data_IF_253991196160
#
_entry.id   IF_253991196160
#
_cell.length_a   1.000
_cell.length_b   1.000
_cell.length_c   1.000
_cell.angle_alpha   90.00
_cell.angle_beta   90.00
_cell.angle_gamma   90.00
#
_symmetry.space_group_name_H-M   'P 1'
#
loop_
_entity.id
_entity.type
_entity.pdbx_description
1 polymer ?
#
# COMPACT_ATOMS: atom_id res chain seq x y z
N UNK A 1 78.47 -21.30 8.13
CA UNK A 1 77.48 -21.64 7.61
C UNK A 1 76.31 -20.73 7.80
N UNK A 2 76.42 -19.82 6.96
CA UNK A 2 75.29 -18.54 6.49
C UNK A 2 73.81 -18.98 6.30
N UNK A 3 73.15 -18.69 7.05
CA UNK A 3 72.03 -19.04 7.26
C UNK A 3 70.75 -18.20 6.54
N UNK A 4 71.12 -17.84 5.04
CA UNK A 4 70.04 -17.02 4.67
C UNK A 4 68.86 -17.01 4.98
N UNK A 5 68.27 -15.73 5.56
CA UNK A 5 66.79 -15.67 6.44
C UNK A 5 66.03 -16.19 5.54
N UNK A 6 64.77 -17.04 5.32
CA UNK A 6 63.60 -17.68 4.59
C UNK A 6 63.09 -15.95 4.20
N UNK A 7 63.41 -15.63 3.01
CA UNK A 7 62.37 -14.36 1.99
C UNK A 7 60.98 -14.79 1.97
N UNK A 8 60.48 -15.03 3.03
CA UNK A 8 58.81 -14.86 3.22
C UNK A 8 57.98 -14.02 2.46
N UNK A 9 58.44 -12.78 2.55
CA UNK A 9 57.62 -11.38 2.04
C UNK A 9 57.97 -11.48 0.55
N UNK A 10 58.30 -11.86 -0.05
CA UNK A 10 58.63 -12.01 -1.75
C UNK A 10 57.55 -13.47 -2.16
N UNK A 11 57.29 -14.12 -1.25
CA UNK A 11 56.43 -15.23 -1.36
C UNK A 11 54.78 -14.83 -0.84
N UNK A 12 54.85 -13.64 -0.34
CA UNK A 12 53.58 -13.38 -0.25
C UNK A 12 52.49 -12.69 -1.41
N UNK A 13 51.61 -13.77 -1.72
CA UNK A 13 50.96 -12.92 -2.94
C UNK A 13 50.35 -11.25 -2.24
N UNK A 14 50.68 -10.48 -3.74
CA UNK A 14 50.37 -9.19 -3.08
C UNK A 14 49.18 -8.87 -2.89
N UNK A 15 48.77 -8.52 -1.70
CA UNK A 15 46.77 -7.95 -1.29
C UNK A 15 46.06 -7.50 -2.65
N UNK A 16 45.07 -8.04 -2.88
CA UNK A 16 44.00 -8.19 -3.93
C UNK A 16 44.21 -6.50 -4.27
N UNK A 17 44.47 -5.60 -4.98
CA UNK A 17 44.12 -4.79 -4.92
C UNK A 17 42.90 -3.86 -5.29
N UNK A 18 42.31 -3.57 -4.50
CA UNK A 18 41.07 -2.85 -4.91
C UNK A 18 39.46 -4.11 -4.86
N UNK A 19 39.34 -4.31 -3.58
CA UNK A 19 38.24 -4.67 -3.16
C UNK A 19 37.04 -3.43 -3.03
N UNK A 20 37.39 -2.31 -2.91
CA UNK A 20 37.07 -0.84 -2.83
C UNK A 20 35.94 -0.94 -4.21
N UNK A 21 36.57 -0.96 -5.12
CA UNK A 21 35.53 -1.28 -6.43
C UNK A 21 34.59 -1.91 -6.36
N UNK A 22 34.31 -3.31 -6.02
CA UNK A 22 33.64 -4.33 -5.62
C UNK A 22 32.61 -3.78 -4.73
N UNK A 23 32.75 -3.27 -3.72
CA UNK A 23 32.72 -2.77 -2.74
C UNK A 23 31.38 -1.18 -3.46
N UNK A 24 32.08 -0.40 -3.82
CA UNK A 24 31.43 0.94 -4.36
C UNK A 24 30.16 0.45 -5.74
N UNK A 25 30.71 -0.74 -6.49
CA UNK A 25 29.49 -1.78 -7.30
C UNK A 25 27.95 -2.37 -6.81
N UNK A 26 28.81 -2.81 -5.54
CA UNK A 26 27.44 -3.28 -4.72
C UNK A 26 26.42 -2.49 -4.17
N UNK A 27 27.23 -0.91 -3.20
CA UNK A 27 26.52 -0.12 -3.23
C UNK A 27 25.55 0.83 -3.97
N UNK A 28 26.49 0.69 -5.27
CA UNK A 28 25.62 1.45 -6.40
C UNK A 28 24.48 0.33 -6.80
N UNK A 29 24.69 -0.78 -7.03
CA UNK A 29 23.08 -1.54 -7.76
C UNK A 29 22.59 -2.00 -6.50
N UNK A 30 22.85 -1.72 -4.89
CA UNK A 30 21.43 -1.87 -3.76
C UNK A 30 20.80 -0.05 -4.19
N UNK A 31 21.64 0.50 -4.42
CA UNK A 31 20.68 1.97 -4.43
C UNK A 31 19.84 2.23 -5.77
N UNK A 32 20.09 1.66 -6.62
CA UNK A 32 19.33 1.43 -7.77
C UNK A 32 18.43 0.48 -7.74
N UNK A 33 18.47 -0.57 -6.98
CA UNK A 33 17.39 -1.48 -6.06
C UNK A 33 16.42 -0.52 -5.33
N UNK A 34 16.92 0.18 -4.29
CA UNK A 34 15.85 1.28 -3.85
C UNK A 34 15.21 2.15 -4.78
N UNK A 35 15.81 2.93 -5.27
CA UNK A 35 15.26 3.72 -6.34
C UNK A 35 14.09 3.29 -7.20
N UNK A 36 14.87 1.73 -7.67
CA UNK A 36 13.97 1.08 -8.59
C UNK A 36 12.69 0.62 -8.04
N UNK A 37 12.79 0.29 -6.56
CA UNK A 37 11.95 -0.61 -5.93
C UNK A 37 11.06 0.25 -5.08
N UNK A 38 11.97 0.72 -4.25
CA UNK A 38 11.20 1.91 -3.39
C UNK A 38 9.98 2.55 -3.40
N UNK A 39 10.13 3.26 -4.95
CA UNK A 39 8.79 3.88 -4.80
C UNK A 39 7.51 3.32 -5.16
N UNK A 40 7.49 1.75 -5.81
CA UNK A 40 6.69 0.73 -5.49
C UNK A 40 5.94 0.57 -3.89
N UNK A 41 6.53 0.56 -3.14
CA UNK A 41 6.64 0.21 -1.93
C UNK A 41 6.05 1.00 -1.01
N UNK A 42 6.42 2.37 -1.61
CA UNK A 42 5.77 3.54 -0.72
C UNK A 42 4.16 3.97 -0.59
N UNK A 43 3.90 3.40 -2.81
CA UNK A 43 2.58 4.04 -2.80
C UNK A 43 1.55 3.27 -2.64
N UNK A 44 1.98 1.84 -2.17
CA UNK A 44 0.87 1.01 -1.73
C UNK A 44 0.80 0.30 0.00
N UNK A 45 0.80 1.49 0.75
CA UNK A 45 0.67 1.25 1.94
C UNK A 45 -0.70 0.48 2.36
N UNK A 46 -0.46 -0.81 2.66
CA UNK A 46 -1.57 -1.87 3.11
C UNK A 46 -2.74 -2.17 1.75
N UNK A 47 -2.23 -2.33 0.94
CA UNK A 47 -2.80 -2.89 -0.21
C UNK A 47 -2.47 -4.52 -1.11
N UNK A 48 -1.34 -4.97 0.18
CA UNK A 48 -1.26 -6.89 0.23
C UNK A 48 -2.64 -7.71 0.47
N UNK A 49 -3.87 -7.36 -0.05
CA UNK A 49 -4.79 -8.02 0.44
C UNK A 49 -5.79 -8.19 -1.11
N UNK A 50 -6.01 -9.21 -1.44
CA UNK A 50 -7.09 -9.43 -2.26
C UNK A 50 -8.58 -9.07 -1.96
N UNK A 51 -9.04 -7.75 -2.54
CA UNK A 51 -10.06 -7.21 -2.55
C UNK A 51 -11.09 -7.48 -3.62
N UNK A 52 -12.04 -8.46 -3.36
CA UNK A 52 -13.00 -9.03 -4.16
C UNK A 52 -14.02 -7.30 -3.93
N UNK A 53 -14.09 -6.75 -4.94
CA UNK A 53 -15.00 -5.51 -4.99
C UNK A 53 -16.49 -6.17 -4.92
N UNK A 54 -17.63 -5.24 -4.85
CA UNK A 54 -18.92 -5.91 -5.09
C UNK A 54 -19.33 -4.96 -6.69
N UNK A 55 -19.55 -6.13 -7.36
CA UNK A 55 -20.01 -5.63 -9.21
C UNK A 55 -21.21 -5.21 -8.97
N UNK A 56 -21.06 -3.88 -9.19
CA UNK A 56 -22.26 -3.35 -9.35
C UNK A 56 -22.57 -2.63 -10.73
N UNK A 57 -23.77 -2.90 -11.72
CA UNK A 57 -24.15 -2.52 -12.74
C UNK A 57 -24.04 -0.90 -12.33
N UNK A 58 -23.63 -0.46 -13.61
CA UNK A 58 -23.48 1.06 -13.91
C UNK A 58 -22.43 1.73 -13.19
N UNK A 59 -21.46 0.95 -11.97
CA UNK A 59 -19.52 1.40 -11.68
C UNK A 59 -19.46 2.57 -12.56
N UNK A 60 -19.35 3.66 -12.69
CA UNK A 60 -18.46 4.61 -13.36
C UNK A 60 -16.82 4.80 -13.14
N UNK A 61 -16.40 4.24 -13.98
CA UNK A 61 -14.49 4.17 -13.99
C UNK A 61 -14.07 5.80 -13.98
N UNK A 62 -14.12 6.43 -12.92
CA UNK A 62 -13.61 7.95 -12.55
C UNK A 62 -12.91 7.74 -11.53
N UNK A 63 -11.49 8.07 -11.45
CA UNK A 63 -10.39 8.27 -11.00
C UNK A 63 -10.89 9.53 -9.94
N UNK A 64 -11.84 9.53 -8.97
CA UNK A 64 -11.92 10.51 -7.87
C UNK A 64 -11.20 10.47 -6.79
N UNK A 65 -10.55 11.67 -6.81
CA UNK A 65 -9.52 12.22 -6.02
C UNK A 65 -9.83 12.26 -4.67
N UNK A 66 -9.44 11.60 -3.76
CA UNK A 66 -10.07 11.44 -2.38
C UNK A 66 -9.06 11.65 -1.38
N UNK A 67 -9.33 12.10 -0.20
CA UNK A 67 -8.44 12.69 0.89
C UNK A 67 -7.55 11.84 1.71
N UNK A 68 -8.99 10.54 2.15
CA UNK A 68 -8.83 9.94 2.75
C UNK A 68 -9.51 8.41 2.33
N UNK A 69 -8.47 7.20 2.67
CA UNK A 69 -9.45 6.02 2.01
C UNK A 69 -9.21 5.00 3.24
N UNK A 70 -10.71 4.24 3.28
CA UNK A 70 -10.80 3.40 4.59
C UNK A 70 -11.23 2.11 3.43
N UNK A 71 -10.46 0.66 3.95
CA UNK A 71 -10.62 -0.79 3.19
C UNK A 71 -11.21 -1.70 4.80
N UNK A 72 -12.87 -2.48 4.18
CA UNK A 72 -13.27 -3.22 4.90
C UNK A 72 -13.20 -4.29 4.34
N UNK A 73 -13.13 -5.38 4.79
CA UNK A 73 -12.89 -6.96 4.28
C UNK A 73 -13.87 -7.58 5.13
N UNK A 74 -13.79 -8.89 4.33
CA UNK A 74 -15.39 -10.09 4.85
C UNK A 74 -15.30 -10.10 6.41
N UNK A 75 -13.93 -10.56 6.66
CA UNK A 75 -14.62 -10.47 7.62
C UNK A 75 -14.22 -9.48 9.11
N UNK A 76 -15.11 -7.93 8.94
CA UNK A 76 -14.93 -7.23 9.29
C UNK A 76 -14.15 -6.34 9.89
N UNK A 77 -12.74 -6.57 9.40
CA UNK A 77 -11.99 -6.23 9.75
C UNK A 77 -11.82 -4.90 8.77
N UNK A 78 -11.46 -3.64 9.91
CA UNK A 78 -11.45 -2.38 8.98
C UNK A 78 -9.83 -1.75 8.64
N UNK A 79 -9.50 -1.19 7.83
CA UNK A 79 -8.06 -0.44 7.86
C UNK A 79 -8.36 0.84 6.95
N UNK A 80 -7.56 1.27 7.89
CA UNK A 80 -7.11 3.35 7.27
C UNK A 80 -5.65 3.43 7.45
N UNK A 81 -5.29 3.85 8.10
CA UNK A 81 -3.71 4.03 8.80
C UNK A 81 -3.19 2.77 9.57
N UNK A 82 -3.90 1.84 9.57
CA UNK A 82 -3.59 0.44 10.07
C UNK A 82 -4.88 -0.30 10.71
N UNK A 83 -4.87 -1.66 10.97
CA UNK A 83 -6.14 -2.24 12.00
C UNK A 83 -7.14 -1.44 12.80
N UNK A 84 -8.02 -0.54 12.73
CA UNK A 84 -9.07 -0.28 13.71
C UNK A 84 -10.14 -1.27 13.86
N UNK A 85 -11.07 -0.92 15.45
CA UNK A 85 -11.86 -1.44 15.48
C UNK A 85 -13.22 -0.29 15.41
N UNK A 86 -14.77 -0.44 15.42
CA UNK A 86 -15.31 0.37 14.76
C UNK A 86 -15.28 2.22 15.67
N UNK A 87 -15.03 1.78 16.92
CA UNK A 87 -14.94 2.97 17.58
C UNK A 87 -13.81 3.98 17.04
N UNK A 88 -12.92 3.59 16.85
CA UNK A 88 -11.54 3.78 17.20
C UNK A 88 -11.54 4.58 15.49
N UNK A 89 -11.90 3.68 14.60
CA UNK A 89 -12.59 4.49 12.78
C UNK A 89 -13.30 5.62 13.23
N UNK A 90 -14.44 5.91 14.31
CA UNK A 90 -15.25 6.76 14.52
C UNK A 90 -14.49 8.81 15.09
N UNK A 91 -13.20 7.65 16.23
CA UNK A 91 -12.34 8.91 16.22
C UNK A 91 -11.43 9.48 15.27
N UNK A 92 -10.81 8.26 13.92
CA UNK A 92 -10.08 8.73 13.20
C UNK A 92 -10.69 9.54 12.34
N UNK A 93 -11.83 9.30 11.74
CA UNK A 93 -12.73 9.99 10.88
C UNK A 93 -12.82 11.52 11.27
N UNK A 94 -13.18 11.70 12.97
CA UNK A 94 -12.94 13.07 13.03
C UNK A 94 -12.00 13.94 12.71
N UNK A 95 -10.73 12.80 13.31
CA UNK A 95 -9.60 13.42 13.41
C UNK A 95 -9.06 13.85 11.70
N UNK A 96 -9.59 12.96 11.09
CA UNK A 96 -9.16 13.29 9.78
C UNK A 96 -10.58 14.37 8.41
N UNK A 97 -11.31 14.40 8.75
CA UNK A 97 -12.17 15.44 8.70
C UNK A 97 -11.44 16.48 8.51
N UNK A 98 -11.24 16.81 10.00
CA UNK A 98 -10.65 18.27 10.68
C UNK A 98 -9.15 18.55 9.41
N UNK A 99 -8.67 17.88 9.35
CA UNK A 99 -7.31 18.07 8.76
C UNK A 99 -7.83 18.64 7.53
N UNK A 100 -8.85 18.31 6.38
CA UNK A 100 -9.26 19.40 5.15
C UNK A 100 -10.24 19.94 4.99
N UNK A 101 -9.82 21.02 4.56
CA UNK A 101 -11.35 22.31 4.27
C UNK A 101 -12.36 20.88 3.74
N UNK A 102 -12.48 20.67 2.52
CA UNK A 102 -13.47 19.65 1.77
C UNK A 102 -12.86 18.23 2.29
N UNK A 103 -13.41 17.48 3.05
CA UNK A 103 -12.68 15.96 3.05
C UNK A 103 -13.99 15.25 2.32
N UNK A 104 -13.01 14.34 1.46
CA UNK A 104 -13.86 12.95 0.98
C UNK A 104 -13.02 12.13 1.13
N UNK A 105 -13.85 11.41 1.03
CA UNK A 105 -13.89 9.64 1.54
C UNK A 105 -14.12 8.66 0.67
N UNK A 106 -13.17 7.94 0.47
CA UNK A 106 -13.47 6.29 -0.25
C UNK A 106 -13.38 5.89 0.71
N UNK A 107 -14.62 4.39 0.46
CA UNK A 107 -14.78 3.33 1.44
C UNK A 107 -14.60 2.38 0.28
N UNK A 108 -13.71 1.22 -0.02
CA UNK A 108 -13.80 0.35 -0.34
C UNK A 108 -14.01 -1.16 0.42
N UNK A 109 -15.29 -1.64 0.18
CA UNK A 109 -15.78 -2.86 1.10
C UNK A 109 -15.51 -4.24 -0.10
N UNK A 110 -15.26 -5.42 0.77
CA UNK A 110 -14.98 -5.79 0.51
C UNK A 110 -16.73 -7.05 -0.25
N UNK A 111 -17.37 -7.53 -1.48
CA UNK A 111 -18.67 -7.90 -1.67
C UNK A 111 -19.21 -8.53 -0.60
N UNK A 112 -18.43 -9.10 0.25
CA UNK A 112 -19.16 -10.30 1.64
C UNK A 112 -19.47 -9.27 2.71
N UNK A 113 -19.32 -8.07 2.51
CA UNK A 113 -19.87 -7.17 4.06
C UNK A 113 -21.04 -7.41 4.39
N UNK A 114 -21.77 -7.36 4.97
CA UNK A 114 -23.05 -7.40 5.58
C UNK A 114 -23.67 -5.47 5.59
N UNK A 115 -24.49 -5.64 4.85
CA UNK A 115 -25.19 -4.27 4.11
C UNK A 115 -25.18 -3.30 6.16
N UNK A 116 -25.47 -3.69 6.55
CA UNK A 116 -25.39 -3.33 8.11
C UNK A 116 -24.17 -2.82 8.77
N UNK A 117 -23.13 -3.21 8.62
CA UNK A 117 -21.50 -2.99 9.12
C UNK A 117 -21.59 -1.40 7.71
N UNK A 118 -21.66 -1.88 6.41
CA UNK A 118 -21.66 -0.70 5.40
C UNK A 118 -22.09 0.88 6.07
N UNK A 119 -23.54 0.66 6.36
CA UNK A 119 -24.64 1.77 6.78
C UNK A 119 -24.11 2.28 8.11
N UNK A 120 -23.18 1.19 8.87
CA UNK A 120 -22.70 1.88 10.50
C UNK A 120 -21.60 2.86 9.91
N UNK A 121 -20.63 2.55 9.05
CA UNK A 121 -19.13 3.29 8.65
C UNK A 121 -19.86 4.17 7.81
N UNK A 122 -20.90 4.06 7.11
CA UNK A 122 -21.40 5.72 6.19
C UNK A 122 -22.09 6.19 7.18
N UNK A 123 -22.48 6.24 8.33
CA UNK A 123 -23.22 7.09 9.34
C UNK A 123 -21.92 7.79 10.11
N UNK A 124 -20.98 6.73 10.59
CA UNK A 124 -20.11 7.12 10.81
C UNK A 124 -19.17 8.12 10.35
N UNK A 125 -19.04 8.33 9.34
CA UNK A 125 -18.18 9.26 8.31
C UNK A 125 -19.40 9.98 8.29
N UNK A 126 -20.53 10.47 8.20
CA UNK A 126 -21.40 11.57 7.89
C UNK A 126 -21.20 11.89 8.68
N UNK A 127 -21.72 11.57 10.35
CA UNK A 127 -21.19 12.28 12.09
C UNK A 127 -20.05 12.91 11.66
N UNK A 128 -18.79 12.35 11.78
CA UNK A 128 -17.39 12.90 11.56
C UNK A 128 -17.48 14.51 10.60
N UNK A 129 -18.06 14.93 9.74
CA UNK A 129 -17.95 15.56 9.08
C UNK A 129 -17.64 15.24 7.37
N UNK A 130 -17.67 14.19 6.78
CA UNK A 130 -17.62 13.89 5.18
C UNK A 130 -18.58 14.46 4.78
N UNK A 131 -19.87 14.52 4.99
CA UNK A 131 -21.19 14.83 4.39
C UNK A 131 -21.52 13.90 3.57
N UNK A 132 -22.09 14.59 2.21
CA UNK A 132 -22.33 14.15 0.95
C UNK A 132 -20.86 13.17 0.29
N UNK A 133 -19.43 13.87 0.57
CA UNK A 133 -18.11 13.20 0.21
C UNK A 133 -17.86 11.90 -0.05
N UNK A 134 -18.88 11.00 0.51
CA UNK A 134 -18.39 9.46 0.80
C UNK A 134 -18.95 9.00 -1.11
N UNK A 135 -17.45 7.96 -1.03
CA UNK A 135 -17.40 7.57 -2.41
C UNK A 135 -17.47 5.97 -2.39
N UNK A 136 -18.08 4.84 -2.89
CA UNK A 136 -18.05 3.84 -2.42
C UNK A 136 -17.60 2.93 -3.60
N UNK A 137 -16.13 2.30 -3.15
CA UNK A 137 -16.02 1.55 -4.51
C UNK A 137 -16.68 0.16 -4.93
N UNK A 138 -16.41 -0.18 -5.96
CA UNK A 138 -17.11 -0.88 -6.56
C UNK A 138 -16.38 -0.94 -7.63
N UNK A 139 -16.90 -2.90 -8.27
CA UNK A 139 -15.85 -2.99 -9.83
C UNK A 139 -17.16 -3.55 -10.43
N UNK A 140 -17.36 -3.02 -11.84
CA UNK A 140 -18.43 -2.85 -12.67
C UNK A 140 -18.03 -4.43 -13.31
N UNK A 141 -19.48 -5.01 -13.34
CA UNK A 141 -19.56 -6.53 -13.75
C UNK A 141 -18.50 -6.63 -14.88
N UNK A 142 -17.81 -7.37 -15.36
CA UNK A 142 -17.33 -7.85 -16.56
C UNK A 142 -18.74 -8.36 -17.48
N UNK A 143 -19.13 -7.40 -18.57
CA UNK A 143 -19.69 -7.91 -19.82
C UNK A 143 -19.40 -8.92 -20.33
N UNK A 144 -21.13 -9.87 -20.00
CA UNK A 144 -20.88 -11.02 -20.50
C UNK A 144 -20.84 -10.86 -21.66
N UNK A 145 -19.83 -11.61 -22.27
CA UNK A 145 -19.50 -11.69 -24.14
C UNK A 145 -20.35 -12.73 -24.31
N UNK A 146 -21.79 -12.64 -24.55
CA UNK A 146 -22.57 -13.38 -25.02
C UNK A 146 -21.78 -14.10 -26.14
N UNK A 147 -21.58 -14.88 -26.55
CA UNK A 147 -21.01 -16.13 -27.19
C UNK A 147 -21.90 -15.86 -28.65
N UNK A 148 -21.86 -14.68 -29.36
CA UNK A 148 -22.58 -14.70 -30.68
C UNK A 148 -22.84 -16.14 -31.34
N UNK A 149 -24.29 -16.66 -31.52
CA UNK A 149 -25.19 -17.52 -32.27
C UNK A 149 -24.58 -17.16 -33.50
#
# INVERSE_FOLDING_TARGET
MITRPLDLASKLRPEPRSFDALFYVNVGVLALFFLAFGSRFILAPGLGVDFELPKLPGAVSNAVTTTSTISVKNSGQIFADGLLSLPQLREWLKIEAKKYKHPSLLVRMSAGVPVSVQNEIVSAAREAGFGSNITLAAEEPAASVTPGR
#
